data_IF_350199073727
#
_entry.id   IF_350199073727
#
_cell.length_a   1.000
_cell.length_b   1.000
_cell.length_c   1.000
_cell.angle_alpha   90.00
_cell.angle_beta   90.00
_cell.angle_gamma   90.00
#
_symmetry.space_group_name_H-M   'P 1'
#
loop_
_entity.id
_entity.type
_entity.pdbx_description
1 polymer ?
#
# COMPACT_ATOMS: atom_id res chain seq x y z
N UNK A 1 -32.23 -10.71 -6.70
CA UNK A 1 -33.66 -9.51 -6.92
C UNK A 1 -33.99 -8.48 -5.66
N UNK A 2 -34.63 -7.35 -5.92
CA UNK A 2 -34.89 -6.39 -5.60
C UNK A 2 -36.29 -7.25 -4.74
N UNK A 3 -36.71 -7.32 -4.07
CA UNK A 3 -37.67 -7.78 -2.87
C UNK A 3 -38.75 -6.34 -1.86
N UNK A 4 -37.84 -6.08 -1.69
CA UNK A 4 -38.73 -4.72 -1.12
C UNK A 4 -37.44 -3.27 -0.52
N UNK A 5 -38.62 -2.10 -1.15
CA UNK A 5 -37.93 -0.72 -0.70
C UNK A 5 -38.61 -0.19 0.27
N UNK A 6 -38.10 0.82 1.31
CA UNK A 6 -38.56 1.32 2.42
C UNK A 6 -37.95 2.43 2.18
N UNK A 7 -38.20 3.66 2.49
CA UNK A 7 -38.18 5.01 2.19
C UNK A 7 -38.56 5.70 3.63
N UNK A 8 -38.07 6.06 4.19
CA UNK A 8 -38.80 7.63 5.53
C UNK A 8 -38.36 9.08 5.55
N UNK A 9 -38.70 9.60 5.41
CA UNK A 9 -38.37 11.13 5.28
C UNK A 9 -37.55 11.43 3.77
N UNK A 10 -37.63 11.15 2.94
CA UNK A 10 -36.76 11.25 1.78
C UNK A 10 -37.55 12.37 0.79
N UNK A 11 -36.75 13.46 0.61
CA UNK A 11 -38.04 14.28 -0.37
C UNK A 11 -38.88 15.32 -0.13
N UNK A 12 -40.41 14.89 -0.66
CA UNK A 12 -41.39 15.25 -0.34
C UNK A 12 -41.82 13.72 0.19
N UNK A 13 -41.39 12.70 0.34
CA UNK A 13 -42.13 11.77 0.53
C UNK A 13 -41.75 11.47 2.12
N UNK A 14 -43.13 11.03 3.30
CA UNK A 14 -42.89 10.89 4.19
C UNK A 14 -42.40 9.28 4.86
N UNK A 15 -43.13 8.46 3.90
CA UNK A 15 -43.05 7.39 4.07
C UNK A 15 -43.74 6.83 2.58
N UNK A 16 -42.70 5.64 2.33
CA UNK A 16 -43.06 4.52 1.28
C UNK A 16 -42.48 3.53 1.36
N UNK A 17 -43.17 2.16 1.33
CA UNK A 17 -43.00 0.69 1.23
C UNK A 17 -43.55 -0.11 -0.40
N UNK A 18 -42.54 -0.55 -0.90
CA UNK A 18 -42.90 -0.79 -2.11
C UNK A 18 -42.03 -2.72 -1.83
N UNK A 19 -43.40 -3.65 -2.19
CA UNK A 19 -42.87 -4.39 -2.25
C UNK A 19 -43.06 -5.32 -3.78
N UNK A 20 -41.97 -6.06 -3.71
CA UNK A 20 -41.79 -6.14 -5.73
C UNK A 20 -41.75 -7.34 -5.87
N UNK A 21 -42.68 -8.12 -6.74
CA UNK A 21 -42.75 -9.44 -7.31
C UNK A 21 -41.61 -9.87 -7.99
N UNK A 22 -41.72 -11.11 -8.67
CA UNK A 22 -40.66 -11.47 -9.81
C UNK A 22 -41.60 -11.22 -10.65
N UNK A 23 -40.45 -10.67 -11.65
CA UNK A 23 -40.77 -10.16 -13.46
C UNK A 23 -40.68 -8.69 -13.11
N UNK A 24 -41.90 -8.03 -14.24
CA UNK A 24 -41.92 -7.09 -14.48
C UNK A 24 -42.62 -5.87 -14.00
N UNK A 25 -42.44 -4.92 -12.83
CA UNK A 25 -42.89 -4.09 -12.36
C UNK A 25 -43.24 -2.35 -13.30
N UNK A 26 -44.43 -2.31 -13.24
CA UNK A 26 -45.01 -1.13 -13.49
C UNK A 26 -45.09 -0.12 -12.40
N UNK A 27 -44.62 1.19 -12.85
CA UNK A 27 -44.63 2.64 -11.77
C UNK A 27 -45.41 3.21 -12.52
N UNK A 28 -46.97 3.44 -12.63
CA UNK A 28 -47.71 4.74 -12.78
C UNK A 28 -47.79 5.70 -11.80
N UNK A 29 -47.81 7.01 -12.98
CA UNK A 29 -48.41 8.37 -11.91
C UNK A 29 -48.48 9.67 -12.89
N UNK A 30 -48.66 10.68 -12.24
CA UNK A 30 -48.56 12.05 -12.60
C UNK A 30 -46.84 12.24 -12.75
N UNK A 31 -46.54 13.30 -13.49
CA UNK A 31 -45.03 13.88 -13.71
C UNK A 31 -44.68 14.30 -12.36
N UNK A 32 -43.75 14.32 -11.12
CA UNK A 32 -43.06 15.25 -10.33
C UNK A 32 -43.85 14.25 -9.19
N UNK A 33 -44.36 13.67 -9.26
CA UNK A 33 -45.43 12.59 -8.00
C UNK A 33 -44.67 11.15 -7.28
N UNK A 34 -43.31 11.29 -7.44
CA UNK A 34 -42.66 10.51 -6.66
C UNK A 34 -42.05 9.38 -7.54
N UNK A 35 -42.30 9.06 -8.77
CA UNK A 35 -41.92 8.13 -9.80
C UNK A 35 -40.27 8.12 -9.69
N UNK A 36 -39.69 9.07 -9.94
CA UNK A 36 -38.12 9.49 -9.93
C UNK A 36 -38.11 9.36 -8.43
N UNK A 37 -38.46 9.70 -7.75
CA UNK A 37 -38.29 9.72 -5.79
C UNK A 37 -38.18 8.15 -5.59
N UNK A 38 -38.58 6.97 -5.94
CA UNK A 38 -37.91 5.80 -5.73
C UNK A 38 -36.87 5.71 -6.35
N UNK A 39 -36.56 5.81 -7.68
CA UNK A 39 -35.29 5.56 -8.38
C UNK A 39 -34.08 6.48 -7.49
N UNK A 40 -34.39 7.42 -7.24
CA UNK A 40 -33.03 8.47 -6.51
C UNK A 40 -32.96 7.80 -5.31
N UNK A 41 -34.47 7.16 -4.49
CA UNK A 41 -33.83 6.66 -3.03
C UNK A 41 -33.46 5.51 -2.86
N UNK A 42 -33.25 4.36 -4.31
CA UNK A 42 -32.55 3.31 -4.51
C UNK A 42 -31.10 3.71 -4.99
N UNK A 43 -30.88 4.82 -6.03
CA UNK A 43 -29.13 5.16 -5.60
C UNK A 43 -28.65 5.51 -4.78
N UNK A 44 -29.48 6.41 -3.86
CA UNK A 44 -28.83 6.96 -2.76
C UNK A 44 -28.53 5.44 -1.63
N UNK A 45 -29.56 4.34 -1.67
CA UNK A 45 -29.39 2.89 -0.78
C UNK A 45 -27.91 2.66 -1.86
N UNK A 46 -28.06 2.71 -3.03
CA UNK A 46 -26.85 1.90 -3.40
C UNK A 46 -25.55 2.22 -3.72
N UNK A 47 -25.60 3.23 -2.83
CA UNK A 47 -24.13 4.29 -2.61
C UNK A 47 -24.31 5.61 -3.80
N UNK A 48 -24.83 6.15 -4.01
CA UNK A 48 -24.82 7.12 -5.26
C UNK A 48 -24.56 8.48 -4.13
N UNK A 49 -24.57 9.78 -4.46
CA UNK A 49 -23.81 10.98 -4.14
C UNK A 49 -25.37 11.22 -3.24
N UNK A 50 -25.33 11.36 -1.72
CA UNK A 50 -26.03 11.67 -0.98
C UNK A 50 -25.55 13.03 -0.69
N UNK A 51 -26.88 14.11 -0.63
CA UNK A 51 -27.03 15.97 -0.60
C UNK A 51 -28.70 15.57 0.56
N UNK A 52 -27.78 16.79 1.44
CA UNK A 52 -29.34 17.22 2.56
C UNK A 52 -30.06 18.05 1.96
N UNK A 53 -30.30 18.26 1.09
CA UNK A 53 -31.54 18.75 -0.25
C UNK A 53 -32.38 17.40 -0.03
N UNK A 54 -31.55 16.10 0.08
CA UNK A 54 -32.84 14.88 0.07
C UNK A 54 -33.48 14.69 1.49
N UNK A 55 -33.07 14.89 2.38
CA UNK A 55 -33.72 15.17 3.96
C UNK A 55 -35.03 16.15 3.29
N UNK A 56 -35.97 15.47 3.95
CA UNK A 56 -37.49 15.59 4.15
C UNK A 56 -37.30 17.36 5.29
N UNK A 57 -37.84 18.22 4.09
CA UNK A 57 -37.87 19.71 4.90
C UNK A 57 -38.97 19.31 6.34
N UNK A 58 -37.93 19.62 7.56
CA UNK A 58 -38.09 19.69 8.71
C UNK A 58 -38.21 18.18 9.19
N UNK A 59 -37.96 17.03 8.86
CA UNK A 59 -37.05 16.51 9.84
C UNK A 59 -35.43 16.11 9.79
N UNK A 60 -35.11 15.21 10.48
CA UNK A 60 -33.84 15.49 11.57
C UNK A 60 -32.94 14.39 10.44
N UNK A 61 -33.60 13.56 9.65
CA UNK A 61 -32.89 12.51 8.90
C UNK A 61 -33.75 11.92 7.74
N UNK A 62 -33.20 11.07 6.87
CA UNK A 62 -33.70 10.09 6.09
C UNK A 62 -33.14 9.02 6.21
N UNK A 63 -34.16 8.09 5.89
CA UNK A 63 -33.65 6.77 5.98
C UNK A 63 -33.87 5.83 4.53
N UNK A 64 -33.29 5.21 4.21
CA UNK A 64 -33.61 4.12 2.65
C UNK A 64 -33.09 2.67 3.29
N UNK A 65 -33.87 1.80 2.68
CA UNK A 65 -33.80 0.74 2.86
C UNK A 65 -34.17 -0.37 1.80
N UNK A 66 -33.17 -1.47 1.42
CA UNK A 66 -33.50 -2.14 0.26
C UNK A 66 -33.16 -3.74 0.45
N UNK A 67 -34.17 -4.47 -0.21
CA UNK A 67 -33.88 -5.61 0.39
C UNK A 67 -33.83 -6.49 -1.01
N UNK A 68 -32.98 -7.66 -0.82
CA UNK A 68 -32.17 -7.77 -2.15
C UNK A 68 -32.55 -10.06 -2.08
N UNK A 69 -32.92 -10.74 -2.66
CA UNK A 69 -32.48 -12.03 -2.63
C UNK A 69 -31.26 -11.91 -3.58
N UNK A 70 -30.95 -13.36 -3.03
CA UNK A 70 -29.37 -13.44 -3.79
C UNK A 70 -29.48 -14.46 -4.84
N UNK A 71 -30.47 -15.29 -4.59
CA UNK A 71 -30.75 -16.44 -5.73
C UNK A 71 -30.78 -15.70 -7.45
N UNK A 72 -29.69 -16.36 -7.77
CA UNK A 72 -29.10 -16.04 -9.29
C UNK A 72 -28.51 -14.77 -9.54
N UNK A 73 -27.29 -14.65 -8.17
CA UNK A 73 -26.63 -13.41 -8.28
C UNK A 73 -25.58 -13.99 -7.50
N UNK A 74 -24.46 -14.89 -8.00
CA UNK A 74 -23.42 -15.58 -7.51
C UNK A 74 -22.54 -14.27 -7.55
N UNK A 75 -22.18 -13.64 -7.98
CA UNK A 75 -21.10 -12.77 -7.91
C UNK A 75 -21.15 -11.66 -6.45
N UNK A 76 -22.72 -11.11 -6.42
CA UNK A 76 -23.07 -10.47 -5.19
C UNK A 76 -22.55 -11.60 -4.05
N UNK A 77 -23.19 -12.63 -4.05
CA UNK A 77 -23.04 -13.34 -3.33
C UNK A 77 -21.56 -13.75 -2.86
N UNK A 78 -20.69 -14.43 -3.39
CA UNK A 78 -19.01 -14.13 -3.53
C UNK A 78 -18.64 -13.14 -2.82
N UNK A 79 -19.14 -11.57 -2.99
CA UNK A 79 -18.25 -10.31 -2.49
C UNK A 79 -18.99 -10.25 -0.82
N UNK A 80 -20.12 -11.07 -0.75
CA UNK A 80 -20.72 -11.09 0.80
C UNK A 80 -19.94 -11.95 1.69
N UNK A 81 -19.78 -13.20 1.07
CA UNK A 81 -18.67 -14.22 1.88
C UNK A 81 -17.15 -13.56 1.58
N UNK A 82 -16.56 -12.73 0.76
CA UNK A 82 -15.33 -12.08 0.86
C UNK A 82 -15.16 -10.98 1.90
N UNK A 83 -16.08 -10.55 2.40
CA UNK A 83 -16.42 -9.46 3.21
C UNK A 83 -16.73 -9.97 4.47
N UNK A 84 -17.61 -11.20 4.53
CA UNK A 84 -17.87 -11.67 6.09
C UNK A 84 -19.47 -10.71 6.53
N UNK A 85 -20.04 -11.00 5.88
CA UNK A 85 -21.32 -9.96 5.35
C UNK A 85 -22.28 -10.84 5.20
N UNK A 86 -22.57 -12.27 5.26
CA UNK A 86 -23.15 -13.06 4.61
C UNK A 86 -24.67 -13.07 5.45
N UNK A 87 -25.75 -13.16 4.89
CA UNK A 87 -26.69 -13.58 5.91
C UNK A 87 -27.68 -14.21 4.64
N UNK A 88 -28.22 -15.48 5.02
CA UNK A 88 -28.71 -16.54 4.11
C UNK A 88 -29.23 -16.58 3.48
N UNK A 89 -28.64 -16.12 2.19
CA UNK A 89 -29.05 -15.75 0.93
C UNK A 89 -30.30 -14.53 0.46
N UNK A 90 -30.01 -13.66 1.79
CA UNK A 90 -30.57 -11.83 1.33
C UNK A 90 -29.54 -11.25 1.66
N UNK A 91 -29.46 -10.23 0.74
CA UNK A 91 -28.62 -8.64 1.25
C UNK A 91 -30.11 -7.96 1.76
N UNK A 92 -29.63 -7.60 3.31
CA UNK A 92 -30.34 -6.08 3.36
C UNK A 92 -29.47 -4.62 3.21
N UNK A 93 -29.85 -3.99 2.36
CA UNK A 93 -28.88 -2.57 2.28
C UNK A 93 -29.70 -1.20 2.80
N UNK A 94 -29.11 -0.51 3.75
CA UNK A 94 -29.52 0.40 4.29
C UNK A 94 -28.86 1.98 4.28
N UNK A 95 -29.33 2.77 3.93
CA UNK A 95 -28.67 4.22 4.45
C UNK A 95 -29.51 4.99 5.10
N UNK A 96 -28.40 5.79 6.08
CA UNK A 96 -29.32 6.84 6.61
C UNK A 96 -28.43 8.30 6.57
N UNK A 97 -29.17 9.26 6.25
CA UNK A 97 -28.34 10.82 5.63
C UNK A 97 -29.25 11.71 7.22
N UNK A 98 -28.73 12.26 7.71
CA UNK A 98 -28.64 13.30 8.42
C UNK A 98 -29.16 15.07 7.55
N UNK A 99 -29.67 15.69 8.31
CA UNK A 99 -30.01 17.08 7.41
C UNK A 99 -28.93 18.13 7.53
N UNK A 100 -27.91 17.61 8.51
CA UNK A 100 -26.41 18.26 8.42
C UNK A 100 -25.64 17.44 7.44
N UNK A 101 -25.69 16.56 6.64
CA UNK A 101 -25.14 16.04 5.45
C UNK A 101 -24.36 14.88 5.93
N UNK A 102 -24.57 14.56 7.04
CA UNK A 102 -23.88 13.05 7.53
C UNK A 102 -24.84 11.68 6.71
N UNK A 103 -23.81 10.54 6.56
CA UNK A 103 -24.38 9.53 5.72
C UNK A 103 -23.86 8.74 6.40
N UNK A 104 -24.49 7.54 6.70
CA UNK A 104 -23.63 6.30 7.31
C UNK A 104 -24.27 5.02 6.75
N UNK A 105 -23.78 4.11 5.90
CA UNK A 105 -23.95 2.85 5.17
C UNK A 105 -24.33 1.55 5.86
N UNK A 106 -24.58 0.62 5.64
CA UNK A 106 -25.01 -0.36 6.14
C UNK A 106 -25.52 -1.56 5.53
N UNK A 107 -24.57 -2.77 5.25
CA UNK A 107 -25.11 -4.21 4.64
C UNK A 107 -25.16 -4.76 5.80
N UNK A 108 -26.59 -5.50 5.61
CA UNK A 108 -26.72 -6.45 6.87
C UNK A 108 -27.03 -6.15 8.09
N UNK A 109 -27.18 -5.08 8.39
CA UNK A 109 -26.98 -4.40 9.87
C UNK A 109 -25.68 -4.06 10.40
N UNK A 110 -24.40 -4.34 9.62
CA UNK A 110 -22.87 -3.62 9.65
C UNK A 110 -22.78 -2.35 9.14
N UNK A 111 -22.05 -1.66 9.87
CA UNK A 111 -21.75 -0.27 9.52
C UNK A 111 -20.46 -0.60 8.37
N UNK A 112 -20.82 -0.13 7.07
CA UNK A 112 -19.20 -0.20 6.34
C UNK A 112 -19.28 1.26 5.51
N UNK A 113 -18.02 1.40 5.07
CA UNK A 113 -17.38 2.28 4.14
C UNK A 113 -18.33 2.51 2.77
N UNK A 114 -18.52 3.79 2.58
CA UNK A 114 -19.35 3.95 0.97
C UNK A 114 -19.08 3.06 -0.06
N UNK A 115 -17.69 3.31 -0.35
CA UNK A 115 -17.21 2.54 -1.26
C UNK A 115 -17.54 1.27 -1.67
N UNK A 116 -17.41 0.39 -0.31
CA UNK A 116 -18.16 -1.33 -0.16
C UNK A 116 -19.51 -1.44 -0.51
N UNK A 117 -20.55 -0.21 -0.29
CA UNK A 117 -22.01 -0.17 -0.49
C UNK A 117 -21.70 -0.08 -2.05
N UNK A 118 -21.12 0.75 -2.66
CA UNK A 118 -20.75 1.27 -3.96
C UNK A 118 -20.55 0.24 -4.75
N UNK A 119 -19.32 -0.40 -4.41
CA UNK A 119 -19.05 -1.95 -5.46
C UNK A 119 -20.27 -3.22 -4.62
N UNK A 120 -20.65 -3.14 -3.93
CA UNK A 120 -22.03 -4.25 -3.84
C UNK A 120 -22.85 -4.14 -4.60
N UNK A 121 -23.60 -2.75 -4.72
CA UNK A 121 -25.00 -1.65 -5.38
C UNK A 121 -24.83 -2.51 -6.91
N UNK A 122 -23.59 -2.04 -7.30
CA UNK A 122 -23.02 -2.01 -8.92
C UNK A 122 -23.26 -3.89 -9.32
N UNK A 123 -23.33 -4.06 -7.94
CA UNK A 123 -23.82 -6.21 -8.79
C UNK A 123 -25.31 -6.71 -8.12
N UNK A 124 -25.70 -5.74 -7.04
CA UNK A 124 -27.35 -5.86 -7.05
C UNK A 124 -28.23 -5.24 -8.10
N UNK A 125 -28.19 -4.09 -8.85
CA UNK A 125 -28.65 -3.78 -9.10
C UNK A 125 -28.29 -2.40 -10.58
N UNK A 126 -28.47 -2.83 -11.73
CA UNK A 126 -28.31 -2.03 -12.89
C UNK A 126 -29.00 -0.90 -13.10
N UNK A 127 -28.91 0.83 -12.48
CA UNK A 127 -30.21 1.44 -12.63
C UNK A 127 -29.76 2.28 -13.78
N UNK A 128 -30.84 2.35 -14.97
CA UNK A 128 -30.77 2.80 -16.07
C UNK A 128 -31.34 4.55 -16.11
N UNK A 129 -30.91 5.03 -15.88
CA UNK A 129 -31.67 6.33 -15.57
C UNK A 129 -30.79 7.41 -16.26
N UNK A 130 -31.15 8.93 -16.12
CA UNK A 130 -31.20 9.83 -17.60
C UNK A 130 -29.45 10.00 -17.36
N UNK A 131 -28.76 9.15 -16.63
CA UNK A 131 -26.74 9.10 -16.60
C UNK A 131 -26.36 7.93 -16.64
N UNK A 132 -27.49 7.11 -17.51
CA UNK A 132 -26.45 5.67 -17.29
C UNK A 132 -25.87 5.39 -18.75
N UNK A 133 -26.17 6.60 -19.59
CA UNK A 133 -24.95 6.25 -20.70
C UNK A 133 -23.27 6.43 -20.03
N UNK A 134 -23.35 7.03 -19.40
CA UNK A 134 -21.33 7.26 -18.33
C UNK A 134 -21.26 6.13 -18.00
N UNK A 135 -21.70 5.10 -17.57
CA UNK A 135 -21.35 3.53 -17.40
C UNK A 135 -20.79 3.15 -18.77
N UNK A 136 -22.14 3.27 -20.19
CA UNK A 136 -21.61 2.59 -20.85
C UNK A 136 -20.17 3.14 -22.18
N UNK A 137 -20.01 3.96 -21.25
CA UNK A 137 -18.88 5.05 -22.37
C UNK A 137 -17.47 4.09 -21.75
N UNK A 138 -17.69 3.27 -20.26
CA UNK A 138 -16.42 2.51 -20.19
C UNK A 138 -16.10 1.24 -20.79
N UNK A 139 -15.10 1.21 -21.31
CA UNK A 139 -14.73 0.16 -22.38
C UNK A 139 -14.64 -1.42 -21.61
N UNK A 140 -14.63 -1.15 -20.50
CA UNK A 140 -14.64 -2.45 -19.48
C UNK A 140 -15.84 -2.69 -19.39
N UNK A 141 -16.71 -1.72 -19.02
CA UNK A 141 -18.53 -2.12 -18.68
C UNK A 141 -19.06 -2.48 -19.93
N UNK A 142 -18.13 -2.23 -21.13
CA UNK A 142 -19.15 -2.61 -22.29
C UNK A 142 -18.52 -4.28 -23.04
N UNK A 143 -17.05 -4.37 -22.54
CA UNK A 143 -16.92 -6.06 -22.76
C UNK A 143 -17.45 -6.44 -21.39
N UNK A 144 -17.72 -5.99 -20.32
CA UNK A 144 -18.70 -7.02 -19.23
C UNK A 144 -20.06 -7.32 -19.64
N UNK A 145 -20.74 -6.33 -20.44
CA UNK A 145 -22.17 -6.74 -21.07
C UNK A 145 -22.01 -7.45 -22.03
N UNK A 146 -20.57 -7.35 -23.09
CA UNK A 146 -20.87 -8.18 -24.34
C UNK A 146 -20.58 -9.64 -23.95
N UNK A 147 -19.46 -10.26 -22.80
CA UNK A 147 -19.21 -11.26 -22.16
C UNK A 147 -20.50 -11.78 -21.62
N UNK A 148 -21.08 -11.21 -20.85
CA UNK A 148 -22.25 -11.46 -20.06
C UNK A 148 -23.45 -12.02 -20.89
N UNK A 149 -23.68 -11.47 -22.18
CA UNK A 149 -24.88 -11.73 -23.52
C UNK A 149 -24.56 -13.09 -24.20
N UNK A 150 -22.93 -13.05 -24.32
CA UNK A 150 -22.20 -14.23 -25.01
C UNK A 150 -22.30 -15.56 -24.01
N UNK A 151 -22.57 -15.51 -22.55
CA UNK A 151 -22.61 -16.42 -22.03
C UNK A 151 -21.53 -17.56 -21.77
N UNK A 152 -20.41 -17.13 -22.06
CA UNK A 152 -18.94 -17.92 -22.23
C UNK A 152 -18.06 -17.99 -20.72
N UNK A 153 -18.87 -17.87 -19.62
CA UNK A 153 -18.27 -17.66 -18.32
C UNK A 153 -16.81 -18.34 -18.16
N UNK A 154 -16.99 -19.62 -18.42
CA UNK A 154 -15.76 -20.78 -18.30
C UNK A 154 -14.86 -20.20 -19.22
N UNK A 155 -14.91 -19.91 -20.23
CA UNK A 155 -13.67 -19.09 -21.28
C UNK A 155 -12.97 -17.86 -20.51
N UNK A 156 -13.99 -16.97 -19.95
CA UNK A 156 -13.25 -16.10 -19.55
C UNK A 156 -12.38 -16.28 -18.14
N UNK A 157 -12.91 -17.45 -17.55
CA UNK A 157 -12.44 -17.58 -16.43
C UNK A 157 -11.18 -18.62 -16.86
N UNK A 158 -11.00 -19.76 -17.96
CA UNK A 158 -10.12 -19.90 -18.59
C UNK A 158 -9.14 -19.39 -18.69
N UNK A 159 -9.32 -18.00 -19.57
CA UNK A 159 -8.03 -17.00 -20.33
C UNK A 159 -7.93 -16.27 -18.95
N UNK A 160 -8.64 -15.83 -18.06
CA UNK A 160 -7.93 -15.22 -16.69
C UNK A 160 -6.98 -15.80 -16.12
N UNK A 161 -7.22 -17.18 -15.83
CA UNK A 161 -6.33 -18.42 -15.55
C UNK A 161 -4.86 -18.39 -15.80
N UNK A 162 -5.27 -18.19 -17.55
CA UNK A 162 -3.83 -18.40 -17.72
C UNK A 162 -2.91 -17.21 -18.13
N UNK A 163 -3.81 -16.12 -17.69
CA UNK A 163 -2.95 -14.66 -17.71
C UNK A 163 -2.34 -14.37 -16.89
N UNK A 164 -3.01 -14.63 -15.69
CA UNK A 164 -2.46 -14.77 -14.19
C UNK A 164 -1.23 -15.58 -14.33
N UNK A 165 -1.17 -16.96 -14.80
CA UNK A 165 0.00 -17.68 -14.73
C UNK A 165 0.65 -17.25 -15.20
N UNK A 166 0.68 -16.50 -16.45
CA UNK A 166 1.58 -16.12 -17.63
C UNK A 166 2.50 -14.61 -17.24
N UNK A 167 1.24 -13.62 -16.16
CA UNK A 167 1.76 -12.65 -15.13
C UNK A 167 2.80 -12.73 -13.82
N UNK A 168 2.80 -14.26 -13.60
CA UNK A 168 3.52 -14.59 -12.74
C UNK A 168 4.70 -14.54 -13.29
N UNK A 169 4.98 -16.11 -14.12
CA UNK A 169 6.13 -16.49 -14.93
C UNK A 169 6.76 -14.98 -15.72
N UNK A 170 6.31 -14.25 -15.90
CA UNK A 170 7.31 -13.04 -16.74
C UNK A 170 7.61 -11.81 -15.83
N UNK A 171 6.82 -12.25 -14.57
CA UNK A 171 6.84 -11.19 -13.15
C UNK A 171 8.77 -12.32 -12.65
N UNK A 172 8.71 -13.55 -12.85
CA UNK A 172 9.66 -14.32 -11.89
C UNK A 172 10.72 -14.54 -12.87
N UNK A 173 10.88 -14.23 -14.06
CA UNK A 173 11.86 -14.49 -15.29
C UNK A 173 12.35 -12.33 -15.22
N UNK A 174 11.84 -11.65 -14.75
CA UNK A 174 12.32 -10.40 -14.96
C UNK A 174 13.14 -10.23 -13.61
N UNK A 175 12.16 -11.29 -12.73
CA UNK A 175 13.44 -11.37 -11.08
C UNK A 175 14.57 -11.94 -11.35
N UNK A 176 14.55 -12.96 -11.54
CA UNK A 176 15.96 -13.73 -12.16
C UNK A 176 16.84 -13.36 -13.34
N UNK A 177 16.62 -12.57 -14.29
CA UNK A 177 17.14 -11.63 -14.72
C UNK A 177 17.39 -10.80 -13.96
N UNK A 178 17.35 -10.39 -13.06
CA UNK A 178 17.76 -8.31 -12.67
C UNK A 178 18.49 -9.45 -11.60
N UNK A 179 18.53 -10.59 -10.36
CA UNK A 179 19.62 -11.48 -9.86
C UNK A 179 20.29 -11.58 -10.55
N UNK A 180 20.64 -12.04 -11.85
CA UNK A 180 21.80 -12.75 -12.77
C UNK A 180 22.49 -11.51 -12.87
N UNK A 181 22.10 -10.34 -13.21
CA UNK A 181 22.77 -9.28 -13.44
C UNK A 181 23.66 -8.54 -12.42
N UNK A 182 22.84 -8.68 -11.11
CA UNK A 182 23.64 -8.52 -9.77
C UNK A 182 24.67 -9.38 -9.55
N UNK A 183 24.41 -10.33 -9.55
CA UNK A 183 25.84 -11.92 -9.33
C UNK A 183 26.83 -11.50 -10.41
N UNK A 184 26.22 -11.07 -11.60
CA UNK A 184 27.63 -10.84 -12.51
C UNK A 184 28.15 -9.44 -12.18
N UNK A 185 27.77 -8.82 -11.71
CA UNK A 185 28.40 -7.75 -11.33
C UNK A 185 28.84 -7.70 -10.01
N UNK A 186 28.64 -8.64 -9.07
CA UNK A 186 29.35 -8.57 -7.93
C UNK A 186 30.32 -10.07 -8.40
N UNK A 187 30.07 -10.96 -9.08
CA UNK A 187 31.45 -11.46 -9.55
C UNK A 187 32.69 -10.80 -10.40
N UNK A 188 32.93 -9.78 -10.80
CA UNK A 188 33.18 -8.93 -11.71
C UNK A 188 34.00 -8.10 -10.70
N UNK A 189 33.85 -7.80 -9.37
CA UNK A 189 34.04 -7.06 -8.57
C UNK A 189 34.55 -7.82 -7.58
N UNK A 190 34.49 -9.00 -7.27
CA UNK A 190 35.45 -9.75 -6.67
C UNK A 190 36.70 -10.24 -7.52
N UNK A 191 36.63 -10.75 -9.00
CA UNK A 191 37.48 -11.29 -9.66
C UNK A 191 38.70 -10.11 -9.79
N UNK A 192 37.92 -8.66 -9.97
CA UNK A 192 39.18 -7.57 -9.58
C UNK A 192 39.75 -7.50 -8.19
N UNK A 193 38.68 -7.68 -6.98
CA UNK A 193 39.90 -7.45 -6.05
C UNK A 193 40.82 -8.69 -5.66
N UNK A 194 40.43 -10.16 -6.42
CA UNK A 194 41.69 -10.78 -5.99
C UNK A 194 42.64 -10.82 -6.93
N UNK A 195 42.45 -9.81 -8.19
CA UNK A 195 43.60 -9.61 -8.72
C UNK A 195 44.23 -8.36 -8.42
N UNK A 196 43.85 -7.96 -7.77
CA UNK A 196 44.44 -6.68 -7.47
C UNK A 196 45.67 -7.10 -6.16
N UNK A 197 44.68 -7.98 -4.77
CA UNK A 197 45.40 -8.66 -3.73
C UNK A 197 46.65 -9.27 -4.49
N UNK A 198 46.30 -10.51 -5.92
CA UNK A 198 47.65 -11.29 -6.22
C UNK A 198 48.91 -10.42 -6.79
N UNK A 199 48.42 -9.29 -7.21
CA UNK A 199 49.17 -8.26 -7.46
C UNK A 199 50.01 -7.70 -6.31
N UNK A 200 49.85 -7.44 -5.19
CA UNK A 200 50.54 -6.93 -4.17
C UNK A 200 51.49 -8.15 -3.56
N UNK A 201 51.06 -9.44 -3.83
CA UNK A 201 51.77 -10.51 -3.76
C UNK A 201 52.36 -10.75 -2.52
N UNK A 202 51.57 -10.57 -1.53
CA UNK A 202 51.91 -10.28 0.08
C UNK A 202 52.61 -11.67 0.39
N UNK A 203 53.75 -12.23 1.10
CA UNK A 203 54.15 -12.94 1.24
C UNK A 203 53.69 -13.11 3.22
N UNK A 204 53.73 -14.53 3.49
CA UNK A 204 53.42 -14.82 4.89
C UNK A 204 54.14 -14.38 5.68
N UNK A 205 53.69 -13.31 6.95
CA UNK A 205 54.79 -13.04 7.70
C UNK A 205 55.30 -11.71 7.26
N UNK A 206 55.26 -10.97 6.06
CA UNK A 206 55.60 -9.42 5.48
C UNK A 206 54.68 -8.60 6.37
N UNK A 207 53.26 -8.87 6.57
CA UNK A 207 52.69 -7.33 7.11
C UNK A 207 53.50 -7.24 8.78
N UNK A 208 53.36 -8.56 9.22
CA UNK A 208 54.48 -8.53 10.45
C UNK A 208 55.87 -7.89 10.76
N UNK A 209 56.82 -7.92 9.58
CA UNK A 209 57.71 -7.50 9.54
C UNK A 209 57.98 -5.94 9.38
N UNK A 210 56.71 -5.47 8.21
CA UNK A 210 56.79 -4.32 8.52
C UNK A 210 56.13 -3.62 9.27
N UNK A 211 55.26 -4.14 10.11
CA UNK A 211 54.78 -3.49 11.40
C UNK A 211 55.82 -3.04 12.39
N UNK A 212 56.94 -4.76 12.57
CA UNK A 212 57.93 -4.16 13.50
C UNK A 212 58.99 -3.11 13.32
N UNK A 213 59.58 -3.06 11.90
CA UNK A 213 59.84 -1.67 11.27
C UNK A 213 59.30 -0.63 11.27
N UNK A 214 57.77 -0.55 11.01
CA UNK A 214 57.69 0.90 11.15
C UNK A 214 57.59 1.18 12.56
N UNK A 215 57.29 0.47 13.68
CA UNK A 215 57.32 0.75 15.16
C UNK A 215 59.19 1.20 15.42
N UNK A 216 60.12 0.68 14.77
CA UNK A 216 61.33 0.63 15.26
C UNK A 216 61.88 1.75 14.63
N UNK A 217 61.27 2.12 13.28
CA UNK A 217 62.01 3.36 12.90
C UNK A 217 60.64 4.74 13.42
N UNK A 218 59.68 4.69 13.98
CA UNK A 218 58.66 5.54 14.58
C UNK A 218 59.30 6.13 16.29
N UNK A 219 59.90 4.88 16.86
CA UNK A 219 60.65 5.15 17.97
C UNK A 219 61.99 5.31 17.57
N UNK A 220 62.39 5.28 16.34
CA UNK A 220 64.00 5.55 16.50
C UNK A 220 64.03 7.23 16.33
N UNK A 221 62.91 8.24 16.05
CA UNK A 221 63.32 9.43 16.52
C UNK A 221 63.20 9.89 17.79
N UNK A 222 62.18 9.21 18.43
CA UNK A 222 61.91 9.78 19.79
C UNK A 222 62.99 9.31 20.64
N UNK A 223 64.19 7.94 20.31
CA UNK A 223 65.27 7.39 20.95
C UNK A 223 65.99 8.56 20.44
N UNK A 224 66.55 9.18 19.28
CA UNK A 224 67.33 10.42 19.03
C UNK A 224 67.14 11.60 19.81
N UNK A 225 66.21 11.93 19.92
CA UNK A 225 65.42 13.22 20.59
C UNK A 225 66.14 12.93 22.01
N UNK A 226 65.62 11.65 22.81
CA UNK A 226 66.12 11.69 24.40
C UNK A 226 67.18 11.27 24.02
N UNK A 227 68.08 10.64 23.01
CA UNK A 227 69.74 10.71 23.47
C UNK A 227 69.97 12.05 23.05
N UNK A 228 69.74 12.60 22.49
CA UNK A 228 70.34 13.97 22.03
C UNK A 228 70.17 15.31 23.29
N UNK A 229 69.04 14.88 24.18
CA UNK A 229 68.67 15.87 24.92
C UNK A 229 69.77 14.77 26.47
N UNK A 230 69.94 13.37 26.43
CA UNK A 230 71.10 13.01 27.00
C UNK A 230 72.29 14.05 26.95
N UNK A 231 73.09 13.47 25.54
CA UNK A 231 74.23 14.07 25.48
C UNK A 231 74.44 15.90 25.52
N UNK A 232 73.16 16.89 25.63
CA UNK A 232 73.14 17.90 25.57
C UNK A 232 73.41 17.82 27.16
N UNK A 233 72.83 17.13 28.31
CA UNK A 233 72.87 17.62 29.30
C UNK A 233 74.27 16.94 30.28
N UNK A 234 74.56 15.68 29.99
CA UNK A 234 76.05 15.34 30.17
C UNK A 234 77.19 16.58 29.51
N UNK A 235 77.63 16.60 28.46
CA UNK A 235 78.51 16.93 27.43
C UNK A 235 78.08 18.49 26.93
N UNK A 236 77.59 18.61 26.06
CA UNK A 236 77.05 20.36 25.50
C UNK A 236 76.10 20.77 26.04
N UNK A 237 75.78 21.40 27.06
CA UNK A 237 75.10 22.50 27.49
C UNK A 237 76.32 23.17 27.57
N UNK A 238 75.78 24.38 26.98
CA UNK A 238 76.97 25.29 27.12
C UNK A 238 76.98 26.37 28.83
N UNK A 239 75.80 25.97 29.33
CA UNK A 239 75.78 26.57 31.06
C UNK A 239 76.27 25.74 32.04
N UNK A 240 76.02 24.48 31.92
CA UNK A 240 76.35 23.27 32.89
C UNK A 240 76.05 22.06 32.35
N UNK A 241 77.54 21.22 32.26
CA UNK A 241 77.01 20.11 32.08
C UNK A 241 77.43 19.35 33.36
N UNK A 242 76.76 17.93 33.38
CA UNK A 242 77.41 16.97 34.42
C UNK A 242 78.77 16.66 34.57
N UNK A 243 79.38 16.90 33.34
CA UNK A 243 80.47 16.49 33.29
C UNK A 243 81.44 17.89 33.74
N UNK A 244 81.36 18.76 33.84
CA UNK A 244 81.37 19.88 34.08
C UNK A 244 81.97 20.45 35.65
N UNK A 245 80.01 19.59 36.09
CA UNK A 245 80.46 19.98 37.63
C UNK A 245 81.31 18.92 38.57
N UNK A 246 81.30 17.46 37.50
CA UNK A 246 82.06 16.53 38.36
C UNK A 246 83.62 16.82 38.66
N UNK A 247 84.42 17.94 37.40
CA UNK A 247 85.42 18.22 37.09
C UNK A 247 85.59 19.30 38.06
N UNK A 248 84.29 20.16 38.25
CA UNK A 248 84.68 21.63 39.08
C UNK A 248 84.62 20.74 40.64
N UNK A 249 84.09 19.42 40.92
CA UNK A 249 84.04 19.08 42.11
C UNK A 249 85.27 18.26 42.70
N UNK A 250 85.81 18.07 41.73
CA UNK A 250 87.19 16.88 41.92
C UNK A 250 88.62 18.22 42.29
N UNK A 251 87.90 19.35 41.01
CA UNK A 251 89.11 20.47 41.67
C UNK A 251 88.91 20.98 42.66
N UNK A 252 87.82 21.11 43.64
CA UNK A 252 87.40 21.70 44.41
C UNK A 252 88.09 20.52 45.94
N UNK A 253 87.95 19.21 45.82
CA UNK A 253 88.62 18.33 46.62
C UNK A 253 90.23 17.50 47.03
N UNK A 254 90.71 18.34 45.75
CA UNK A 254 92.10 18.50 45.50
C UNK A 254 92.74 19.98 46.48
#
# INVERSE_FOLDING_TARGET
MLTQLTVNNFAIVKFLELDLQPGMTCITGETGAGKSIAIDALGLCLGERAEASMVRPGSDKTEVSARFLLEGNPAARAWLATNELENDGECIVRRVLSAEGRSRSYINGVPVPLAQLRNLGQLLVNVHGQHAHQMLLKPDYQLALLDGYAGHHLLLDDVRRHYQQWRQLQNELNRLKAEQQQREARRQLIEYQVQELDEFALQPGEFEEIEEEHQRLANGTELMQECGYCLDLLYDNEETTIAGLLQTAVDRAE
#
